data_IF_960698488386
#
_entry.id   IF_960698488386
#
_cell.length_a   1.000
_cell.length_b   1.000
_cell.length_c   1.000
_cell.angle_alpha   90.00
_cell.angle_beta   90.00
_cell.angle_gamma   90.00
#
_symmetry.space_group_name_H-M   'P 1'
#
loop_
_entity.id
_entity.type
_entity.pdbx_description
1 polymer ?
#
# COMPACT_ATOMS: atom_id res chain seq x y z
N UNK A 1 -19.48 14.30 -12.65
CA UNK A 1 -20.40 13.61 -13.52
C UNK A 1 -21.34 12.72 -13.20
N UNK A 2 -20.63 11.59 -14.15
CA UNK A 2 -20.56 10.46 -14.13
C UNK A 2 -21.19 9.41 -12.80
N UNK A 3 -20.38 9.84 -11.98
CA UNK A 3 -20.52 8.98 -10.58
C UNK A 3 -21.06 9.89 -9.81
N UNK A 4 -22.08 11.17 -9.95
CA UNK A 4 -22.83 11.91 -9.31
C UNK A 4 -23.90 11.52 -10.10
N UNK A 5 -24.43 10.73 -11.27
CA UNK A 5 -25.47 10.27 -11.81
C UNK A 5 -26.10 9.62 -10.97
N UNK A 6 -25.27 8.37 -10.85
CA UNK A 6 -25.30 6.82 -10.28
C UNK A 6 -24.86 7.07 -8.63
N UNK A 7 -24.96 7.78 -8.03
CA UNK A 7 -24.71 8.14 -6.49
C UNK A 7 -25.90 7.08 -5.80
N UNK A 8 -26.93 7.17 -6.07
CA UNK A 8 -27.96 6.29 -4.81
C UNK A 8 -27.43 4.37 -5.47
N UNK A 9 -26.99 4.13 -6.60
CA UNK A 9 -26.68 3.06 -6.65
C UNK A 9 -25.35 2.64 -6.42
N UNK A 10 -24.49 3.45 -6.23
CA UNK A 10 -23.13 3.58 -5.95
C UNK A 10 -23.38 3.07 -3.92
N UNK A 11 -24.41 4.36 -3.48
CA UNK A 11 -24.15 4.14 -2.21
C UNK A 11 -25.05 2.88 -1.63
N UNK A 12 -25.94 1.94 -2.64
CA UNK A 12 -26.42 0.62 -2.06
C UNK A 12 -25.55 -0.49 -1.59
N UNK A 13 -23.89 0.19 -2.40
CA UNK A 13 -22.99 -0.84 -2.34
C UNK A 13 -22.51 -1.15 -1.12
N UNK A 14 -22.44 0.17 -0.39
CA UNK A 14 -21.87 0.50 1.14
C UNK A 14 -22.66 0.62 2.40
N UNK A 15 -23.95 0.07 2.81
CA UNK A 15 -24.75 0.34 3.70
C UNK A 15 -24.49 -0.81 4.46
N UNK A 16 -24.06 -1.76 4.30
CA UNK A 16 -23.58 -2.24 6.00
C UNK A 16 -21.89 -2.58 5.81
N UNK A 17 -21.48 -1.54 5.46
CA UNK A 17 -20.09 -1.48 5.02
C UNK A 17 -19.60 -0.49 6.46
N UNK A 18 -18.25 -1.39 7.23
CA UNK A 18 -17.70 -0.63 8.23
C UNK A 18 -16.24 0.13 7.67
N UNK A 19 -15.72 -0.28 6.58
CA UNK A 19 -14.58 0.67 6.10
C UNK A 19 -14.61 -0.11 4.14
N UNK A 20 -13.96 0.76 3.60
CA UNK A 20 -13.61 0.84 2.26
C UNK A 20 -12.63 1.02 2.13
N UNK A 21 -12.21 0.16 0.87
CA UNK A 21 -10.78 1.03 0.38
C UNK A 21 -10.96 1.53 -0.89
N UNK A 22 -10.63 2.54 -1.46
CA UNK A 22 -10.45 3.02 -2.54
C UNK A 22 -8.95 2.91 -3.40
N UNK A 23 -9.31 2.59 -4.23
CA UNK A 23 -7.55 1.91 -4.81
C UNK A 23 -8.11 2.96 -6.90
N UNK A 24 -6.92 3.49 -6.96
CA UNK A 24 -6.85 4.03 -8.24
C UNK A 24 -5.42 4.50 -8.57
N UNK A 25 -5.44 4.70 -9.61
CA UNK A 25 -4.00 5.57 -10.65
C UNK A 25 -4.87 6.86 -10.83
N UNK A 26 -4.14 8.05 -10.31
CA UNK A 26 -4.28 9.26 -10.53
C UNK A 26 -4.00 9.76 -12.08
N UNK A 27 -4.50 10.72 -12.09
CA UNK A 27 -3.64 11.94 -13.78
C UNK A 27 -5.07 11.64 -14.57
N UNK A 28 -5.55 10.14 -14.41
CA UNK A 28 -6.97 9.90 -15.87
C UNK A 28 -8.04 10.54 -15.20
N UNK A 29 -9.16 10.40 -16.10
CA UNK A 29 -10.41 10.64 -15.84
C UNK A 29 -11.62 9.78 -14.91
N UNK A 30 -11.19 8.85 -14.97
CA UNK A 30 -12.12 7.96 -14.30
C UNK A 30 -11.42 7.98 -12.74
N UNK A 31 -10.38 7.62 -12.08
CA UNK A 31 -9.85 7.41 -10.41
C UNK A 31 -9.80 8.95 -10.15
N UNK A 32 -9.38 10.19 -10.54
CA UNK A 32 -9.13 11.56 -10.31
C UNK A 32 -10.85 11.72 -10.18
N UNK A 33 -11.26 11.41 -10.93
CA UNK A 33 -12.77 11.81 -10.99
C UNK A 33 -14.19 10.99 -10.63
N UNK A 34 -13.91 10.27 -10.49
CA UNK A 34 -14.70 9.14 -9.31
C UNK A 34 -14.34 9.10 -8.09
N UNK A 35 -13.11 8.89 -7.85
CA UNK A 35 -12.80 8.70 -6.04
C UNK A 35 -13.26 9.58 -4.97
N UNK A 36 -13.06 10.81 -5.31
CA UNK A 36 -13.22 12.08 -4.48
C UNK A 36 -14.96 12.20 -4.60
N UNK A 37 -15.63 11.63 -5.35
CA UNK A 37 -17.08 11.55 -5.19
C UNK A 37 -18.07 10.32 -4.27
N UNK A 38 -17.19 9.38 -4.57
CA UNK A 38 -17.56 7.93 -3.49
C UNK A 38 -17.17 8.34 -2.48
N UNK A 39 -15.34 9.10 -2.16
CA UNK A 39 -15.05 9.60 -0.53
C UNK A 39 -16.01 10.28 -0.47
N UNK A 40 -16.78 11.29 -0.63
CA UNK A 40 -17.59 12.47 0.07
C UNK A 40 -18.89 11.39 0.40
N UNK A 41 -19.14 10.25 -0.02
CA UNK A 41 -20.34 9.38 0.08
C UNK A 41 -20.51 8.87 1.25
N UNK A 42 -19.28 8.09 1.52
CA UNK A 42 -18.60 7.27 2.41
C UNK A 42 -18.24 8.17 3.75
N UNK A 43 -17.98 9.35 4.12
CA UNK A 43 -17.94 10.11 5.02
C UNK A 43 -18.81 10.64 5.32
N UNK A 44 -20.53 10.97 4.78
CA UNK A 44 -21.87 11.35 5.14
C UNK A 44 -22.08 10.33 5.62
N UNK A 45 -21.89 9.03 5.58
CA UNK A 45 -22.15 7.56 5.96
C UNK A 45 -21.66 7.36 6.97
N UNK A 46 -20.47 7.89 7.11
CA UNK A 46 -19.91 7.56 8.75
C UNK A 46 -18.38 6.17 8.39
N UNK A 47 -18.67 5.64 7.71
CA UNK A 47 -17.94 4.59 6.62
C UNK A 47 -16.45 4.61 6.64
N UNK A 48 -15.84 4.06 7.42
CA UNK A 48 -14.21 4.13 7.12
C UNK A 48 -13.19 4.33 6.15
N UNK A 49 -12.93 5.40 5.52
CA UNK A 49 -12.43 5.38 3.81
C UNK A 49 -10.77 5.57 4.11
N UNK A 50 -10.09 4.45 3.68
CA UNK A 50 -8.60 4.59 3.21
C UNK A 50 -8.64 4.26 1.77
N UNK A 51 -7.94 5.66 1.45
CA UNK A 51 -7.44 5.70 0.08
C UNK A 51 -6.28 5.51 -0.38
N UNK A 52 -5.77 4.78 -1.43
CA UNK A 52 -4.71 3.97 -1.93
C UNK A 52 -4.08 4.15 -3.27
N UNK A 53 -3.90 5.12 -3.74
CA UNK A 53 -3.69 5.55 -4.76
C UNK A 53 -2.58 6.24 -5.46
N UNK A 54 -2.35 5.86 -6.89
CA UNK A 54 -0.62 6.05 -7.66
C UNK A 54 -1.13 7.60 -7.94
N UNK A 55 0.13 8.32 -8.21
CA UNK A 55 0.44 9.30 -9.16
C UNK A 55 1.36 9.01 -10.51
N UNK A 56 1.32 9.70 -11.69
CA UNK A 56 1.64 9.26 -12.88
C UNK A 56 3.20 9.37 -12.77
N UNK A 57 3.74 8.90 -13.53
CA UNK A 57 4.99 9.10 -13.87
C UNK A 57 5.16 10.44 -14.32
N UNK A 58 6.73 10.87 -14.88
CA UNK A 58 7.34 11.98 -14.75
C UNK A 58 6.52 12.00 -16.99
N UNK A 59 6.96 10.67 -17.10
CA UNK A 59 7.17 10.25 -18.65
C UNK A 59 5.78 10.46 -19.39
N UNK A 60 4.45 10.39 -17.92
CA UNK A 60 2.88 10.46 -18.92
C UNK A 60 2.80 11.99 -18.85
N UNK A 61 3.70 12.41 -18.61
CA UNK A 61 3.36 14.11 -18.56
C UNK A 61 2.17 15.46 -17.78
N UNK A 62 2.95 16.72 -17.46
CA UNK A 62 2.35 17.24 -16.90
C UNK A 62 0.99 17.60 -16.81
N UNK A 63 0.11 17.33 -17.60
CA UNK A 63 -1.30 17.42 -17.61
C UNK A 63 -2.00 16.45 -16.90
N UNK A 64 -1.23 14.97 -16.81
CA UNK A 64 -1.56 14.16 -15.81
C UNK A 64 -1.34 14.25 -14.67
N UNK A 65 0.05 15.24 -14.78
CA UNK A 65 0.67 15.40 -13.00
C UNK A 65 -0.45 16.36 -12.00
N UNK A 66 -1.00 17.06 -13.12
CA UNK A 66 -1.83 18.18 -12.31
C UNK A 66 -3.44 17.91 -12.24
N UNK A 67 -3.76 16.53 -12.88
CA UNK A 67 -5.27 16.54 -12.53
C UNK A 67 -5.03 15.43 -11.56
N UNK A 68 -4.32 14.24 -11.36
CA UNK A 68 -3.49 13.40 -10.22
C UNK A 68 -3.48 14.64 -8.88
N UNK A 69 -2.62 16.21 -8.98
CA UNK A 69 -2.49 16.77 -7.91
C UNK A 69 -3.75 17.15 -7.05
N UNK A 70 -4.66 17.79 -8.07
CA UNK A 70 -5.67 18.31 -8.11
C UNK A 70 -6.68 17.27 -7.09
N UNK A 71 -6.63 15.70 -7.72
CA UNK A 71 -7.39 14.76 -7.43
C UNK A 71 -7.51 14.04 -5.87
N UNK A 72 -5.50 14.24 -5.66
CA UNK A 72 -4.78 14.26 -4.25
C UNK A 72 -5.44 15.56 -2.76
N UNK A 73 -5.74 16.34 -3.77
CA UNK A 73 -5.75 17.68 -2.94
C UNK A 73 -7.65 17.47 -2.49
N UNK A 74 -8.45 16.91 -3.16
CA UNK A 74 -10.08 16.58 -3.10
C UNK A 74 -9.95 15.71 -2.67
N UNK A 75 -9.50 14.38 -2.77
CA UNK A 75 -9.56 13.16 -1.36
C UNK A 75 -9.38 13.65 -0.48
N UNK A 76 -8.01 14.06 -0.65
CA UNK A 76 -7.55 14.77 1.27
C UNK A 76 -8.75 14.94 1.77
N UNK A 77 -9.43 15.93 1.82
CA UNK A 77 -10.75 16.35 2.07
C UNK A 77 -12.04 15.60 2.38
N UNK A 78 -11.85 14.24 2.12
CA UNK A 78 -13.12 13.33 1.93
C UNK A 78 -12.68 12.23 2.46
N UNK A 79 -11.70 11.32 2.47
CA UNK A 79 -10.84 10.44 2.94
C UNK A 79 -10.52 10.51 4.72
N UNK A 80 -10.82 9.50 5.36
CA UNK A 80 -10.28 9.60 6.51
C UNK A 80 -8.92 9.20 6.65
N UNK A 81 -8.03 8.12 5.70
CA UNK A 81 -6.90 8.34 5.38
C UNK A 81 -6.68 8.20 3.89
N UNK A 82 -5.69 8.83 3.53
CA UNK A 82 -4.85 8.83 2.32
C UNK A 82 -3.42 8.59 1.86
N UNK A 83 -3.66 7.42 1.36
CA UNK A 83 -2.03 6.59 0.89
C UNK A 83 -1.99 7.00 -0.44
N UNK A 84 -0.63 7.49 -0.40
CA UNK A 84 -0.05 7.94 -1.61
C UNK A 84 0.97 7.34 -2.13
N UNK A 85 1.13 6.48 -3.34
CA UNK A 85 2.42 5.62 -3.28
C UNK A 85 2.72 6.80 -5.33
N UNK A 86 4.03 7.25 -5.22
CA UNK A 86 4.58 8.00 -6.29
C UNK A 86 5.02 7.37 -7.03
N UNK A 87 4.64 6.77 -8.28
CA UNK A 87 5.11 5.89 -9.29
C UNK A 87 6.65 6.08 -9.36
N UNK A 88 6.70 7.70 -9.86
CA UNK A 88 7.90 8.60 -9.83
C UNK A 88 9.43 7.71 -9.24
N UNK A 89 8.77 7.66 -7.98
CA UNK A 89 9.76 6.71 -6.94
C UNK A 89 9.90 5.35 -7.40
N UNK A 90 9.29 4.60 -7.75
CA UNK A 90 9.61 3.58 -8.16
C UNK A 90 10.95 2.81 -9.38
N UNK A 91 11.23 4.39 -9.84
CA UNK A 91 12.29 4.43 -10.71
C UNK A 91 13.71 4.57 -10.04
N UNK A 92 13.60 5.25 -8.59
CA UNK A 92 14.98 5.34 -8.34
C UNK A 92 15.34 4.26 -7.51
N UNK A 93 14.62 3.25 -7.60
CA UNK A 93 14.91 1.63 -7.34
C UNK A 93 14.57 0.50 -7.77
N UNK A 94 14.52 0.87 -9.00
CA UNK A 94 14.24 -0.27 -10.02
C UNK A 94 15.17 -0.42 -10.65
N UNK A 95 15.99 -1.43 -11.49
CA UNK A 95 17.32 -1.42 -12.58
C UNK A 95 16.79 -0.53 -13.89
N UNK A 96 17.81 -0.08 -14.36
CA UNK A 96 18.02 0.58 -15.70
C UNK A 96 16.90 -0.24 -17.03
N UNK A 97 17.05 -1.69 -16.54
CA UNK A 97 16.49 -2.33 -17.19
C UNK A 97 14.79 -3.30 -17.52
N UNK A 98 14.80 -2.56 -16.81
CA UNK A 98 13.44 -3.11 -16.25
C UNK A 98 12.44 -2.38 -17.56
N UNK A 99 11.31 -3.24 -17.69
CA UNK A 99 10.46 -2.46 -18.59
C UNK A 99 9.46 -2.32 -18.44
N UNK A 100 9.02 -1.18 -18.99
CA UNK A 100 7.72 -0.21 -18.84
C UNK A 100 6.50 -0.84 -18.15
N UNK A 101 6.28 -2.14 -19.03
CA UNK A 101 5.12 -2.99 -18.47
C UNK A 101 5.78 -3.80 -16.67
N UNK A 102 6.72 -4.26 -16.46
CA UNK A 102 7.06 -4.74 -15.29
C UNK A 102 6.79 -3.50 -14.31
N UNK A 103 7.84 -2.22 -14.62
CA UNK A 103 7.17 -1.22 -13.77
C UNK A 103 5.76 -0.88 -13.58
N UNK A 104 4.92 -0.68 -14.69
CA UNK A 104 3.40 -1.12 -14.41
C UNK A 104 3.39 -1.75 -13.44
N UNK A 105 3.68 -3.22 -13.44
CA UNK A 105 3.10 -4.53 -12.82
C UNK A 105 3.27 -4.49 -11.23
N UNK A 106 4.41 -3.39 -10.85
CA UNK A 106 5.45 -3.26 -9.95
C UNK A 106 4.27 -2.79 -9.54
N UNK A 107 3.96 -1.58 -9.79
CA UNK A 107 2.83 -0.34 -8.99
C UNK A 107 1.34 -1.34 -8.46
N UNK A 108 1.31 -1.79 -9.52
CA UNK A 108 0.09 -3.03 -9.57
C UNK A 108 0.35 -3.58 -7.82
N UNK A 109 1.49 -4.04 -7.92
CA UNK A 109 1.93 -4.90 -7.29
C UNK A 109 1.92 -4.39 -5.40
N UNK A 110 2.09 -3.65 -5.63
CA UNK A 110 2.59 -2.49 -4.59
C UNK A 110 0.74 -2.44 -3.87
N UNK A 111 -0.05 -1.75 -4.63
CA UNK A 111 -1.12 -1.40 -4.25
C UNK A 111 -2.05 -2.52 -4.06
N UNK A 112 -2.05 -3.61 -4.81
CA UNK A 112 -2.29 -4.82 -3.90
C UNK A 112 -2.19 -5.64 -2.63
N UNK A 113 -0.61 -5.12 -2.06
CA UNK A 113 0.09 -5.57 -0.98
C UNK A 113 -0.46 -4.46 0.35
N UNK A 114 -0.48 -3.22 -0.54
CA UNK A 114 -1.02 -1.90 0.44
C UNK A 114 -2.46 -2.20 1.25
N UNK A 115 -3.57 -3.07 0.20
CA UNK A 115 -4.86 -2.93 0.56
C UNK A 115 -4.53 -4.38 1.28
N UNK A 116 -4.07 -5.52 0.83
CA UNK A 116 -4.05 -6.81 1.65
C UNK A 116 -3.51 -6.81 2.94
N UNK A 117 -2.50 -6.22 3.26
CA UNK A 117 -1.58 -5.95 4.42
C UNK A 117 -2.54 -5.33 5.31
N UNK A 118 -3.42 -4.34 5.15
CA UNK A 118 -4.41 -3.66 6.56
C UNK A 118 -5.61 -4.42 6.30
N UNK A 119 -5.94 -5.18 4.94
CA UNK A 119 -7.58 -6.13 5.39
C UNK A 119 -6.88 -7.16 5.49
N UNK A 120 -6.13 -8.15 5.63
CA UNK A 120 -5.74 -9.31 6.55
C UNK A 120 -5.75 -9.47 7.97
N UNK A 121 -4.87 -7.55 8.65
CA UNK A 121 -4.85 -7.48 10.00
C UNK A 121 -6.28 -7.54 10.24
N UNK A 122 -7.46 -7.38 9.72
CA UNK A 122 -8.93 -6.61 10.09
C UNK A 122 -9.95 -8.38 10.14
N UNK A 123 -9.51 -9.16 8.50
CA UNK A 123 -10.51 -10.01 8.23
C UNK A 123 -9.95 -11.59 8.78
N UNK A 124 -8.37 -11.81 9.23
CA UNK A 124 -7.55 -12.69 9.05
C UNK A 124 -7.64 -13.36 10.88
N UNK A 125 -8.18 -14.41 11.42
CA UNK A 125 -7.56 -14.84 12.12
C UNK A 125 -6.25 -15.03 12.35
N UNK A 126 -5.16 -13.88 13.07
CA UNK A 126 -4.10 -14.48 13.56
C UNK A 126 -3.67 -14.15 14.82
N UNK A 127 -2.87 -14.73 15.89
CA UNK A 127 -2.55 -15.00 16.76
C UNK A 127 -2.44 -13.74 17.64
N UNK A 128 -1.81 -12.44 17.17
CA UNK A 128 -2.71 -11.08 17.67
C UNK A 128 -3.33 -10.25 16.73
N UNK A 129 -4.92 -10.62 17.26
CA UNK A 129 -5.72 -10.05 16.16
C UNK A 129 -5.99 -8.54 16.84
N UNK A 130 -6.07 -7.78 15.78
CA UNK A 130 -6.16 -5.95 16.28
C UNK A 130 -7.67 -6.23 16.09
N UNK A 131 -8.55 -5.35 17.18
CA UNK A 131 -9.86 -4.89 16.85
C UNK A 131 -9.85 -3.91 16.16
N UNK A 132 -11.10 -4.06 15.45
CA UNK A 132 -11.47 -3.05 14.05
C UNK A 132 -11.66 -1.56 14.72
N UNK A 133 -11.69 -1.75 15.83
CA UNK A 133 -12.12 -0.10 16.57
C UNK A 133 -10.31 0.58 16.94
N UNK A 134 -9.62 -0.42 16.85
CA UNK A 134 -8.13 0.58 17.62
C UNK A 134 -7.39 0.89 15.58
N UNK A 135 -8.08 -0.01 14.81
CA UNK A 135 -7.35 0.14 13.52
C UNK A 135 -8.46 1.59 13.01
N UNK A 136 -9.85 1.66 13.49
CA UNK A 136 -10.42 2.74 13.14
C UNK A 136 -10.15 4.30 14.00
N UNK A 137 -9.31 3.70 15.39
CA UNK A 137 -8.92 4.91 16.05
C UNK A 137 -7.55 5.62 15.39
N UNK A 138 -6.58 4.78 15.01
CA UNK A 138 -5.14 5.34 14.30
C UNK A 138 -5.83 5.88 12.70
N UNK A 139 -7.01 5.06 12.06
CA UNK A 139 -6.94 6.02 10.83
C UNK A 139 -8.00 6.85 10.39
N UNK A 140 -9.16 6.76 11.33
CA UNK A 140 -9.95 7.66 10.97
C UNK A 140 -9.61 9.31 10.98
N UNK A 141 -10.26 10.09 9.98
CA UNK A 141 -9.82 11.31 10.45
C UNK A 141 -8.26 12.06 10.08
N UNK A 142 -6.90 10.69 10.34
CA UNK A 142 -5.62 11.15 9.90
C UNK A 142 -5.40 11.97 8.40
N UNK A 143 -5.80 12.21 7.72
CA UNK A 143 -5.44 12.37 6.10
C UNK A 143 -4.20 11.65 5.62
N UNK A 144 -3.26 12.35 5.58
CA UNK A 144 -1.82 11.69 4.87
C UNK A 144 -1.31 10.47 5.41
N UNK A 145 -1.05 9.58 5.11
CA UNK A 145 -0.34 8.42 5.54
C UNK A 145 0.55 8.24 4.82
N UNK A 146 1.81 7.63 5.70
CA UNK A 146 2.92 6.90 4.68
C UNK A 146 2.51 5.43 4.65
N UNK A 147 3.08 4.54 3.82
CA UNK A 147 3.34 3.22 4.24
C UNK A 147 4.56 3.03 3.32
N UNK A 148 5.22 1.28 4.26
CA UNK A 148 6.97 1.02 3.66
C UNK A 148 5.85 -0.51 3.88
N UNK A 149 6.94 -1.25 3.40
CA UNK A 149 7.05 -2.80 3.57
C UNK A 149 8.19 -2.96 3.17
N UNK A 150 8.48 -4.19 3.55
CA UNK A 150 9.93 -5.19 4.02
C UNK A 150 10.20 -6.26 3.98
N UNK A 151 10.64 -6.67 3.56
CA UNK A 151 11.31 -8.55 3.71
C UNK A 151 12.02 -9.26 3.95
N UNK A 152 12.31 -9.93 5.10
CA UNK A 152 13.95 -10.16 5.15
C UNK A 152 13.75 -12.47 5.86
N UNK A 153 14.52 -12.52 5.63
CA UNK A 153 15.00 -14.20 5.61
C UNK A 153 16.09 -14.23 6.38
N UNK A 154 16.25 -15.54 7.51
CA UNK A 154 17.40 -16.08 8.38
C UNK A 154 17.18 -15.30 9.48
N UNK A 155 18.29 -14.88 10.40
CA UNK A 155 18.08 -15.13 12.00
C UNK A 155 17.77 -13.56 12.21
N UNK A 156 18.14 -12.42 12.17
CA UNK A 156 17.83 -11.46 11.80
C UNK A 156 16.15 -10.70 11.29
N UNK A 157 15.34 -11.40 10.63
CA UNK A 157 14.76 -10.97 9.38
C UNK A 157 13.54 -9.93 10.34
N UNK A 158 13.59 -10.31 11.18
CA UNK A 158 12.08 -9.11 12.33
C UNK A 158 12.46 -7.28 11.98
N UNK A 159 14.09 -7.48 12.76
CA UNK A 159 14.87 -6.48 12.54
C UNK A 159 14.72 -5.87 11.59
N UNK A 160 15.88 -6.79 10.26
CA UNK A 160 15.46 -5.90 8.53
C UNK A 160 14.42 -5.99 8.32
N UNK A 161 13.48 -7.09 8.25
CA UNK A 161 12.31 -6.57 7.57
C UNK A 161 11.70 -5.37 7.84
N UNK A 162 11.46 -4.77 9.21
CA UNK A 162 10.87 -3.34 9.94
C UNK A 162 11.97 -2.05 9.31
N UNK A 163 13.83 -2.11 9.22
CA UNK A 163 14.33 -1.51 9.24
C UNK A 163 14.03 -0.92 7.60
N UNK A 164 13.87 -2.05 7.08
CA UNK A 164 13.73 -1.92 5.19
C UNK A 164 11.88 -1.30 5.23
N UNK A 165 11.13 -1.75 6.07
CA UNK A 165 9.59 -0.85 6.04
C UNK A 165 9.97 0.28 6.28
N UNK A 166 10.66 0.56 7.28
CA UNK A 166 10.43 2.12 7.45
C UNK A 166 11.38 2.78 6.77
N UNK A 167 12.59 2.90 6.39
CA UNK A 167 13.19 3.14 5.15
C UNK A 167 12.72 2.91 3.89
N UNK A 168 11.42 2.50 3.43
CA UNK A 168 11.16 1.93 1.70
C UNK A 168 11.42 3.17 0.96
N UNK A 169 12.10 2.87 0.25
CA UNK A 169 12.00 4.54 -0.89
C UNK A 169 11.22 4.84 -1.53
N UNK A 170 9.92 4.31 -1.57
CA UNK A 170 8.85 4.79 -2.07
C UNK A 170 7.67 5.84 -1.82
N UNK A 171 8.51 5.70 0.16
CA UNK A 171 8.00 6.64 0.83
C UNK A 171 8.05 8.38 -0.07
N UNK A 172 7.18 8.99 0.29
CA UNK A 172 7.55 10.44 -0.16
C UNK A 172 8.02 11.55 0.50
N UNK A 173 8.40 10.89 1.76
CA UNK A 173 8.87 11.19 3.39
C UNK A 173 9.55 10.47 3.42
N UNK A 174 11.05 10.62 3.81
CA UNK A 174 11.85 8.96 4.67
C UNK A 174 11.77 9.34 6.13
N UNK A 175 10.51 9.92 6.72
CA UNK A 175 10.57 9.60 8.52
C UNK A 175 9.35 9.16 8.36
N UNK A 176 8.98 8.48 9.43
CA UNK A 176 7.90 8.09 10.53
C UNK A 176 7.60 8.80 11.62
N UNK A 177 8.80 9.55 11.75
CA UNK A 177 8.88 10.71 13.05
C UNK A 177 8.08 11.91 12.99
N UNK A 178 7.34 12.09 14.10
CA UNK A 178 5.91 12.84 14.38
C UNK A 178 4.84 11.89 13.98
N UNK A 179 4.40 10.41 13.05
CA UNK A 179 3.26 10.42 13.16
C UNK A 179 2.58 9.79 14.39
N UNK A 180 1.19 10.25 14.31
CA UNK A 180 0.43 10.25 15.38
C UNK A 180 -0.30 8.57 15.89
N UNK A 181 -0.41 8.18 15.01
CA UNK A 181 -0.52 6.44 14.55
C UNK A 181 0.25 5.63 13.75
N UNK A 182 0.14 4.78 14.06
CA UNK A 182 1.36 3.52 13.51
C UNK A 182 0.82 2.25 13.46
N UNK A 183 0.70 1.39 12.34
CA UNK A 183 0.25 0.48 12.01
C UNK A 183 1.30 -0.79 11.94
N UNK A 184 1.80 -1.81 12.64
CA UNK A 184 2.58 -2.57 11.76
C UNK A 184 1.97 -3.89 12.26
N UNK A 185 2.32 -4.02 10.86
CA UNK A 185 1.56 -5.50 10.28
C UNK A 185 2.95 -6.46 10.16
N UNK A 186 2.85 -7.69 10.79
CA UNK A 186 4.05 -9.11 10.58
C UNK A 186 3.43 -10.06 9.72
N UNK A 187 3.55 -10.45 8.75
CA UNK A 187 3.43 -11.25 8.55
C UNK A 187 4.44 -12.50 8.20
N UNK A 188 4.51 -14.07 8.39
CA UNK A 188 5.07 -14.98 8.65
C UNK A 188 4.90 -16.07 8.41
N UNK A 189 5.63 -17.06 8.24
CA UNK A 189 5.07 -19.03 8.50
C UNK A 189 5.16 -19.03 10.32
N UNK A 190 4.28 -20.69 10.20
CA UNK A 190 4.36 -20.83 11.43
C UNK A 190 5.60 -20.82 12.38
N UNK A 191 6.34 -20.79 11.91
CA UNK A 191 7.72 -20.18 12.83
C UNK A 191 7.72 -18.88 13.33
N UNK A 192 7.25 -18.27 13.32
CA UNK A 192 7.36 -16.55 13.52
C UNK A 192 7.19 -16.93 14.90
N UNK A 193 7.87 -16.30 15.85
CA UNK A 193 8.52 -16.44 17.33
C UNK A 193 7.82 -15.04 18.04
N UNK A 194 7.30 -15.31 19.10
CA UNK A 194 7.32 -14.19 20.03
C UNK A 194 8.17 -13.24 19.72
N UNK A 195 8.99 -13.43 20.04
CA UNK A 195 11.12 -12.76 20.23
C UNK A 195 11.05 -11.97 18.92
N UNK A 196 10.57 -12.63 18.08
CA UNK A 196 10.64 -11.84 16.76
C UNK A 196 9.63 -10.74 16.27
N UNK A 197 8.67 -11.00 16.83
CA UNK A 197 7.31 -9.17 17.37
C UNK A 197 7.68 -8.71 18.22
N UNK A 198 8.19 -8.92 19.35
CA UNK A 198 8.93 -8.10 20.49
C UNK A 198 10.13 -7.26 19.78
N UNK A 199 10.78 -8.02 18.90
CA UNK A 199 11.79 -7.16 18.16
C UNK A 199 11.85 -6.25 17.14
N UNK A 200 10.75 -6.61 16.04
CA UNK A 200 10.11 -5.86 15.68
C UNK A 200 9.30 -4.76 16.14
N UNK A 201 8.76 -4.72 16.80
CA UNK A 201 7.93 -3.70 18.17
C UNK A 201 9.37 -2.66 18.33
N UNK A 202 10.03 -3.40 19.13
CA UNK A 202 10.72 -2.59 20.05
C UNK A 202 12.01 -1.90 18.68
N UNK A 203 12.08 -1.79 17.70
CA UNK A 203 12.54 -0.88 16.46
C UNK A 203 11.79 0.11 16.03
N UNK A 204 10.73 -0.36 15.49
CA UNK A 204 9.40 0.42 15.57
C UNK A 204 9.34 1.93 16.62
N UNK A 205 8.86 1.72 17.89
CA UNK A 205 9.11 2.24 18.69
C UNK A 205 10.59 2.62 19.20
N UNK A 206 11.09 2.70 18.67
CA UNK A 206 12.63 3.67 18.77
C UNK A 206 12.68 4.75 17.62
N UNK A 207 11.62 4.93 16.71
CA UNK A 207 11.62 5.56 15.67
C UNK A 207 10.55 6.70 15.72
N UNK A 208 9.46 6.20 16.48
CA UNK A 208 8.28 7.21 16.45
C UNK A 208 8.44 8.21 17.70
N UNK A 209 7.35 8.80 17.81
CA UNK A 209 6.99 9.65 19.31
C UNK A 209 6.54 9.20 20.47
N UNK A 210 7.02 9.00 21.52
CA UNK A 210 6.33 8.56 22.95
C UNK A 210 4.70 8.31 22.89
N UNK A 211 3.79 9.18 22.15
CA UNK A 211 2.37 10.01 22.03
C UNK A 211 1.89 9.15 21.10
N UNK A 212 2.80 8.64 20.15
CA UNK A 212 2.09 7.81 19.14
C UNK A 212 1.17 6.71 19.22
N UNK A 213 0.19 6.19 19.38
CA UNK A 213 -0.37 5.45 19.32
C UNK A 213 -0.14 4.37 18.20
N UNK A 214 0.38 2.76 18.81
CA UNK A 214 1.20 1.80 17.95
C UNK A 214 -0.14 0.74 17.87
N UNK A 215 -0.18 0.10 17.17
CA UNK A 215 -0.94 -1.10 16.89
C UNK A 215 -0.42 -2.24 15.70
N UNK A 216 -0.16 -3.53 17.29
CA UNK A 216 0.84 -4.09 16.30
C UNK A 216 -0.38 -5.31 15.76
N UNK A 217 0.24 -6.10 14.91
CA UNK A 217 -1.09 -7.31 14.20
C UNK A 217 0.14 -7.97 13.87
N UNK A 218 -0.08 -9.48 13.77
CA UNK A 218 0.21 -10.39 13.22
C UNK A 218 -0.52 -11.56 12.49
N UNK A 219 0.00 -11.95 10.92
CA UNK A 219 -0.80 -12.72 10.22
C UNK A 219 0.13 -13.50 9.96
N UNK A 220 -0.29 -15.30 10.13
CA UNK A 220 0.06 -16.44 9.55
C UNK A 220 -0.05 -16.93 8.05
N UNK A 221 0.56 -16.66 7.37
CA UNK A 221 0.40 -17.33 6.06
C UNK A 221 1.55 -18.37 5.72
N UNK A 222 0.66 -19.52 5.74
CA UNK A 222 1.63 -21.04 5.39
C UNK A 222 2.63 -21.04 4.12
N UNK A 223 2.40 -20.15 3.24
CA UNK A 223 2.86 -20.24 1.99
C UNK A 223 4.03 -19.40 1.90
N UNK A 224 4.98 -18.55 3.68
CA UNK A 224 5.55 -17.66 3.47
C UNK A 224 6.21 -18.81 4.33
N UNK A 225 7.55 -19.37 3.83
CA UNK A 225 8.49 -19.88 4.33
C UNK A 225 10.07 -19.31 4.53
N UNK A 226 10.31 -19.61 5.83
CA UNK A 226 11.48 -18.79 6.67
C UNK A 226 12.00 -17.42 6.09
N UNK A 227 10.96 -16.39 5.65
CA UNK A 227 10.55 -15.18 5.39
C UNK A 227 9.87 -14.44 6.60
N UNK A 228 9.82 -13.06 6.68
CA UNK A 228 8.94 -12.19 7.24
C UNK A 228 8.66 -11.00 6.26
N UNK A 229 7.47 -10.81 6.42
CA UNK A 229 6.88 -9.59 5.62
C UNK A 229 6.64 -8.80 6.57
N UNK A 230 6.79 -7.37 6.99
CA UNK A 230 6.30 -6.19 7.60
C UNK A 230 5.49 -5.50 6.86
N UNK A 231 4.53 -4.61 7.41
CA UNK A 231 3.98 -3.67 6.77
C UNK A 231 4.12 -2.69 8.34
N UNK A 232 4.83 -1.45 7.65
CA UNK A 232 4.79 -0.08 8.61
C UNK A 232 3.46 0.50 7.94
N UNK A 233 1.96 1.12 8.26
CA UNK A 233 1.77 2.37 8.44
C UNK A 233 1.41 3.17 9.04
N UNK A 234 2.01 4.63 8.78
CA UNK A 234 2.36 5.64 9.68
C UNK A 234 1.59 6.82 9.66
N UNK A 235 0.10 7.58 10.18
CA UNK A 235 -0.50 8.66 10.31
C UNK A 235 -1.12 9.82 10.95
N UNK A 236 -1.56 10.56 10.37
CA UNK A 236 -0.96 11.64 10.72
C UNK A 236 -0.04 12.27 10.84
N UNK A 237 0.83 12.63 10.32
CA UNK A 237 2.10 13.10 9.84
C UNK A 237 1.81 14.42 8.99
N UNK A 238 2.36 15.42 9.88
CA UNK A 238 2.13 17.00 9.48
C UNK A 238 3.46 16.93 8.20
N UNK A 239 2.96 17.29 6.76
CA UNK A 239 4.20 17.43 5.76
C UNK A 239 5.09 18.99 6.13
N UNK A 240 4.38 19.60 7.07
CA UNK A 240 5.05 20.78 7.25
C UNK A 240 6.28 20.20 8.28
N UNK A 241 6.00 19.80 8.86
CA UNK A 241 7.37 18.89 9.78
C UNK A 241 8.44 18.16 9.27
N UNK A 242 8.17 17.61 7.94
CA UNK A 242 9.01 17.08 7.29
C UNK A 242 10.29 18.06 6.49
N UNK A 243 9.27 18.94 5.69
CA UNK A 243 10.10 20.22 5.48
C UNK A 243 10.78 21.32 6.16
N UNK A 244 10.85 20.95 7.66
CA UNK A 244 12.08 21.38 8.64
C UNK A 244 12.98 21.04 8.41
N UNK A 245 13.33 19.27 8.38
CA UNK A 245 14.64 18.80 8.45
C UNK A 245 15.04 18.75 6.93
N UNK A 246 14.69 19.23 5.97
CA UNK A 246 15.23 19.26 4.62
C UNK A 246 15.84 20.44 4.33
N UNK A 247 15.28 21.22 5.16
CA UNK A 247 15.53 22.93 4.81
C UNK A 247 17.23 23.15 5.48
N UNK A 248 17.23 22.21 6.70
CA UNK A 248 18.27 22.49 7.85
C UNK A 248 19.48 21.61 7.20
N UNK A 249 19.34 20.48 6.11
CA UNK A 249 20.90 19.95 5.63
C UNK A 249 20.95 20.97 4.08
N UNK A 250 20.46 21.70 3.47
CA UNK A 250 20.63 22.44 2.54
C UNK A 250 21.18 23.66 2.66
N UNK A 251 21.97 24.05 3.59
CA UNK A 251 22.82 24.75 3.97
C UNK A 251 24.05 24.89 4.08
N UNK A 252 25.14 24.38 2.89
CA UNK A 252 26.10 24.52 2.90
C UNK A 252 27.26 23.74 1.67
N UNK A 253 27.60 24.96 1.05
CA UNK A 253 28.09 24.45 -0.09
C UNK A 253 29.89 24.53 0.21
N UNK A 254 30.37 23.74 1.29
CA UNK A 254 31.88 24.14 1.53
C UNK A 254 32.68 23.03 0.20
N UNK A 255 33.20 23.87 -0.90
CA UNK A 255 34.03 23.36 -1.62
C UNK A 255 35.21 22.95 -1.04
N UNK A 256 35.44 21.69 -0.74
CA UNK A 256 36.37 21.06 -0.65
C UNK A 256 36.41 20.04 -2.15
N UNK A 257 37.52 19.98 -3.04
CA UNK A 257 38.35 18.81 -3.85
C UNK A 257 38.82 17.81 -2.64
N UNK A 258 38.40 16.77 -2.53
CA UNK A 258 39.04 15.48 -2.54
C UNK A 258 38.61 14.11 -3.14
N UNK A 259 39.11 14.11 -4.27
CA UNK A 259 38.99 12.52 -5.11
C UNK A 259 39.61 11.48 -4.06
N UNK A 260 38.35 10.81 -3.20
CA UNK A 260 38.17 9.61 -2.83
C UNK A 260 37.14 9.07 -3.32
N UNK A 261 37.29 7.46 -3.54
CA UNK A 261 36.77 6.54 -4.52
C UNK A 261 35.44 5.74 -3.40
N UNK A 262 34.30 6.24 -3.97
CA UNK A 262 33.15 5.65 -3.23
C UNK A 262 32.76 4.45 -3.63
N UNK A 263 33.19 3.39 -2.02
CA UNK A 263 32.75 1.47 -2.31
C UNK A 263 31.13 1.79 -2.33
N UNK A 264 31.11 1.43 -3.86
CA UNK A 264 29.21 0.75 -3.29
C UNK A 264 29.35 -0.15 -2.88
N UNK A 265 28.17 0.59 -1.88
CA UNK A 265 27.49 -0.75 -0.81
C UNK A 265 27.04 -2.11 -1.92
N UNK A 266 27.29 -3.13 -2.04
CA UNK A 266 26.78 -3.90 -2.84
C UNK A 266 25.17 -4.85 -2.21
N UNK A 267 24.64 -4.50 -1.21
CA UNK A 267 23.67 -5.24 -0.47
C UNK A 267 22.37 -4.60 -0.97
N UNK A 268 22.06 -3.45 -1.74
CA UNK A 268 20.57 -3.22 -1.81
C UNK A 268 20.24 -3.47 -3.50
N UNK A 269 21.26 -4.19 -4.47
CA UNK A 269 20.90 -4.85 -5.34
C UNK A 269 20.49 -6.23 -5.53
N UNK A 270 21.12 -7.17 -5.02
CA UNK A 270 20.78 -8.56 -4.39
C UNK A 270 19.44 -8.96 -4.20
N UNK A 271 18.95 -7.60 -3.27
CA UNK A 271 17.66 -7.99 -2.22
C UNK A 271 16.20 -7.50 -3.16
N UNK A 272 16.82 -6.65 -3.74
CA UNK A 272 14.90 -6.47 -5.05
C UNK A 272 14.87 -7.05 -6.13
N UNK A 273 16.25 -8.52 -6.36
CA UNK A 273 16.12 -9.11 -7.39
C UNK A 273 15.30 -10.50 -6.91
N UNK A 274 15.57 -11.02 -5.68
CA UNK A 274 14.89 -11.77 -4.78
C UNK A 274 13.68 -11.64 -4.71
N UNK A 275 13.27 -10.57 -4.47
CA UNK A 275 11.58 -10.04 -4.40
C UNK A 275 10.86 -10.20 -5.69
N UNK A 276 11.77 -9.74 -6.89
CA UNK A 276 11.18 -9.61 -8.30
C UNK A 276 10.99 -11.21 -8.69
N UNK A 277 11.89 -11.92 -8.73
CA UNK A 277 11.84 -13.33 -9.02
C UNK A 277 11.05 -14.75 -8.01
N UNK A 278 10.81 -14.11 -6.66
CA UNK A 278 10.00 -15.27 -6.03
C UNK A 278 8.37 -14.56 -6.15
N UNK A 279 7.62 -13.48 -6.61
CA UNK A 279 6.92 -12.81 -6.70
C UNK A 279 6.21 -13.09 -8.31
N UNK A 280 7.06 -13.20 -9.08
CA UNK A 280 7.16 -14.21 -11.04
C UNK A 280 6.46 -15.40 -10.67
N UNK A 281 6.38 -15.79 -9.85
CA UNK A 281 5.85 -17.55 -9.90
C UNK A 281 4.80 -17.59 -9.42
N UNK A 282 4.02 -16.94 -9.28
CA UNK A 282 2.31 -16.85 -8.82
C UNK A 282 1.67 -16.61 -9.99
N UNK A 283 1.55 -17.15 -11.09
CA UNK A 283 0.82 -17.28 -12.26
C UNK A 283 -0.34 -17.91 -11.75
N UNK A 284 -1.60 -17.23 -11.35
CA UNK A 284 -2.78 -17.92 -11.38
C UNK A 284 -3.32 -19.00 -12.15
N UNK A 285 -3.40 -19.92 -12.57
CA UNK A 285 -4.18 -20.59 -13.52
C UNK A 285 -5.35 -20.28 -13.74
N UNK A 286 -5.71 -19.33 -14.62
CA UNK A 286 -7.19 -19.49 -14.85
C UNK A 286 -7.82 -20.32 -15.80
N UNK A 287 -8.44 -21.53 -14.59
CA UNK A 287 -9.10 -22.60 -15.47
C UNK A 287 -10.41 -21.71 -16.11
N UNK A 288 -10.47 -21.21 -17.56
CA UNK A 288 -11.46 -21.36 -18.00
C UNK A 288 -12.54 -22.15 -17.92
N UNK A 289 -13.82 -21.50 -18.00
CA UNK A 289 -14.62 -23.14 -17.25
C UNK A 289 -15.23 -23.57 -19.06
N UNK A 290 -14.83 -24.70 -18.74
CA UNK A 290 -15.64 -25.43 -20.25
C UNK A 290 -17.35 -25.02 -20.05
N UNK A 291 -17.39 -24.70 -21.29
CA UNK A 291 -18.45 -24.38 -21.93
C UNK A 291 -19.43 -25.67 -22.12
N UNK A 292 -20.18 -26.43 -21.58
CA UNK A 292 -21.25 -27.91 -21.78
C UNK A 292 -22.20 -27.14 -22.64
N UNK A 293 -21.26 -27.69 -24.14
CA UNK A 293 -22.52 -27.85 -24.88
C UNK A 293 -23.85 -28.43 -24.30
N UNK A 294 -25.13 -27.95 -24.05
CA UNK A 294 -26.38 -29.27 -24.05
C UNK A 294 -26.73 -29.46 -25.38
N UNK A 295 -27.02 -30.56 -25.86
CA UNK A 295 -27.50 -30.93 -27.23
C UNK A 295 -28.64 -31.08 -27.15
N UNK A 296 -29.68 -30.29 -27.59
CA UNK A 296 -31.10 -30.49 -27.52
C UNK A 296 -31.48 -31.01 -28.56
N UNK A 297 -32.03 -32.11 -28.22
CA UNK A 297 -32.93 -33.45 -29.09
C UNK A 297 -34.29 -33.01 -29.21
N UNK A 298 -34.20 -32.81 -30.89
CA UNK A 298 -35.31 -32.58 -31.85
C UNK A 298 -36.27 -33.61 -31.63
N UNK A 299 -37.59 -33.38 -30.80
CA UNK A 299 -38.50 -34.25 -30.63
C UNK A 299 -39.61 -33.58 -31.54
N UNK A 300 -39.55 -34.56 -32.85
CA UNK A 300 -40.91 -34.47 -33.62
C UNK A 300 -42.28 -34.71 -33.22
N UNK A 301 -43.02 -34.26 -33.38
CA UNK A 301 -44.51 -34.05 -32.81
C UNK A 301 -45.38 -34.34 -33.68
N UNK A 302 -45.65 -35.84 -34.35
CA UNK A 302 -46.36 -36.32 -34.85
C UNK A 302 -48.29 -36.11 -34.47
N UNK A 303 -48.65 -35.50 -35.84
CA UNK A 303 -50.14 -35.25 -35.74
C UNK A 303 -50.87 -36.31 -35.75
N UNK A 304 -52.05 -36.49 -35.00
CA UNK A 304 -52.92 -36.59 -35.21
C UNK A 304 -54.37 -37.08 -34.05
N UNK A 305 -55.61 -36.40 -33.98
CA UNK A 305 -56.51 -36.72 -34.50
C UNK A 305 -57.06 -35.82 -33.60
#
# INVERSE_FOLDING_TARGET
RAAEEDLDKIMAYFEDADIVFLTAGLGGGTGSGALPVVARVLKEKGVLSIAIVTTPFNFEGKRRDRVARQALEALEKEVDTLIVIPNQKLIDVVDEQVSMIDAFAMVNQMLNQSVKSIADIIGTAGHINVDFADIRAIMKGKGLALMGSGYASGQNRAREAVEQAISFPLLEYQSIAGAQGVLLNITGGKDLGIHELNEAASVLYAQVDDDASIVVGSVIDESVSDGLYVTVVATGINPRDVDGVVQAQSIRPSVHDNSEVVHESPLVHDQIEDIADELVCQEVEHKEPEAEHEEVDELQADSQV
#
